data_IF_543772901382
#
_entry.id   IF_543772901382
#
_cell.length_a   1.000
_cell.length_b   1.000
_cell.length_c   1.000
_cell.angle_alpha   90.00
_cell.angle_beta   90.00
_cell.angle_gamma   90.00
#
_symmetry.space_group_name_H-M   'P 1'
#
loop_
_entity.id
_entity.type
_entity.pdbx_description
1 polymer ?
#
# COMPACT_ATOMS: atom_id res chain seq x y z
N UNK A 1 -65.47 -33.18 69.53
CA UNK A 1 -64.85 -34.07 68.86
C UNK A 1 -63.51 -34.22 68.29
N UNK A 2 -62.47 -34.20 67.96
CA UNK A 2 -60.82 -34.09 67.46
C UNK A 2 -61.26 -33.17 66.24
N UNK A 3 -60.37 -31.90 66.87
CA UNK A 3 -59.45 -31.18 65.45
C UNK A 3 -58.59 -31.99 64.59
N UNK A 4 -57.96 -31.94 63.40
CA UNK A 4 -57.09 -32.03 62.70
C UNK A 4 -56.23 -30.58 62.17
N UNK A 5 -55.33 -30.28 63.07
CA UNK A 5 -54.48 -29.26 62.18
C UNK A 5 -53.99 -29.81 60.83
N UNK A 6 -53.73 -28.72 60.03
CA UNK A 6 -53.12 -29.12 58.86
C UNK A 6 -52.20 -27.96 58.70
N UNK A 7 -51.03 -28.22 58.94
CA UNK A 7 -49.88 -27.42 58.99
C UNK A 7 -49.40 -26.84 57.53
N UNK A 8 -49.63 -26.02 56.63
CA UNK A 8 -49.15 -25.13 55.37
C UNK A 8 -48.09 -24.90 55.45
N UNK A 9 -46.62 -25.77 54.94
CA UNK A 9 -45.39 -25.33 54.69
C UNK A 9 -45.43 -24.56 53.62
N UNK A 10 -45.07 -23.34 53.55
CA UNK A 10 -44.78 -22.41 52.14
C UNK A 10 -43.43 -22.47 52.36
N UNK A 11 -43.35 -23.42 51.19
CA UNK A 11 -41.91 -22.81 50.20
C UNK A 11 -41.67 -21.80 49.06
N UNK A 12 -40.84 -21.10 49.68
CA UNK A 12 -40.45 -19.83 49.23
C UNK A 12 -39.69 -20.33 47.89
N UNK A 13 -40.01 -20.86 47.02
CA UNK A 13 -39.17 -20.83 45.41
C UNK A 13 -38.47 -19.49 45.06
N UNK A 14 -37.28 -19.43 46.03
CA UNK A 14 -36.39 -18.16 44.93
C UNK A 14 -36.47 -18.71 43.42
N UNK A 15 -36.78 -17.86 42.76
CA UNK A 15 -36.78 -18.11 40.81
C UNK A 15 -35.38 -17.14 41.05
N UNK A 16 -34.17 -17.69 40.86
CA UNK A 16 -33.16 -17.03 40.22
C UNK A 16 -33.62 -17.20 38.82
N UNK A 17 -34.11 -15.71 38.15
CA UNK A 17 -34.01 -15.39 36.78
C UNK A 17 -31.71 -15.20 36.36
N UNK A 18 -31.43 -16.28 36.20
CA UNK A 18 -30.27 -15.66 35.01
C UNK A 18 -30.60 -15.11 33.95
N UNK A 19 -31.08 -13.76 34.17
CA UNK A 19 -30.64 -12.86 32.88
C UNK A 19 -29.39 -13.25 32.06
N UNK A 20 -29.95 -14.22 31.02
CA UNK A 20 -28.56 -14.18 29.58
C UNK A 20 -28.68 -12.90 29.36
N UNK A 21 -27.94 -12.25 29.56
CA UNK A 21 -27.25 -10.76 28.47
C UNK A 21 -26.85 -11.36 27.45
N UNK A 22 -27.75 -11.87 26.55
CA UNK A 22 -27.24 -11.65 25.11
C UNK A 22 -26.44 -10.86 25.32
N UNK A 23 -25.60 -10.37 25.06
CA UNK A 23 -24.65 -9.78 24.16
C UNK A 23 -25.36 -9.88 22.99
N UNK A 24 -26.24 -8.33 22.52
CA UNK A 24 -26.22 -8.16 20.85
C UNK A 24 -25.49 -7.91 20.52
N UNK A 25 -25.34 -8.86 19.60
CA UNK A 25 -23.72 -8.94 18.65
C UNK A 25 -24.04 -7.21 18.15
N UNK A 26 -23.00 -6.46 18.19
CA UNK A 26 -22.52 -5.56 17.64
C UNK A 26 -22.37 -5.54 16.31
N UNK A 27 -23.40 -4.51 15.21
CA UNK A 27 -23.35 -4.50 14.22
C UNK A 27 -21.99 -4.46 13.63
N UNK A 28 -21.22 -5.36 12.70
CA UNK A 28 -20.23 -4.95 12.13
C UNK A 28 -19.79 -3.54 11.41
N UNK A 29 -18.37 -3.34 11.63
CA UNK A 29 -18.26 -2.06 11.20
C UNK A 29 -17.78 -2.25 9.97
N UNK A 30 -18.69 -1.72 8.58
CA UNK A 30 -18.17 -1.84 7.47
C UNK A 30 -16.78 -1.35 6.54
N UNK A 31 -15.71 -1.22 5.96
CA UNK A 31 -14.77 -1.09 5.60
C UNK A 31 -14.64 -1.02 4.05
N UNK A 32 -14.41 -0.29 3.21
CA UNK A 32 -14.29 -0.22 2.00
C UNK A 32 -13.53 -0.46 1.35
N UNK A 33 -13.01 -1.71 0.59
CA UNK A 33 -11.88 -1.62 -0.21
C UNK A 33 -12.34 -1.59 -1.48
N UNK A 34 -10.97 -1.04 -2.12
CA UNK A 34 -11.21 -0.90 -3.65
C UNK A 34 -9.32 -1.23 -4.56
N UNK A 35 -8.94 -2.45 -5.21
CA UNK A 35 -8.47 -1.97 -5.86
C UNK A 35 -8.48 -3.22 -6.90
N UNK A 36 -7.53 -3.19 -8.27
CA UNK A 36 -7.48 -4.19 -9.35
C UNK A 36 -7.76 -5.39 -8.65
N UNK A 37 -8.92 -5.83 -8.96
CA UNK A 37 -8.73 -7.63 -8.55
C UNK A 37 -9.19 -8.13 -9.70
N UNK A 38 -9.03 -7.84 -11.25
CA UNK A 38 -8.93 -7.84 -12.71
C UNK A 38 -7.49 -7.61 -13.52
N UNK A 39 -7.57 -7.98 -14.11
CA UNK A 39 -6.21 -7.69 -15.64
C UNK A 39 -5.26 -7.81 -15.08
N UNK A 40 -4.02 -6.66 -15.55
CA UNK A 40 -2.65 -6.59 -15.40
C UNK A 40 -2.08 -6.58 -13.96
N UNK A 41 -2.87 -5.98 -12.97
CA UNK A 41 -2.57 -5.98 -11.84
C UNK A 41 -3.08 -6.55 -10.80
N UNK A 42 -4.43 -7.42 -11.21
CA UNK A 42 -5.31 -8.47 -10.58
C UNK A 42 -4.97 -9.13 -9.54
N UNK A 43 -3.60 -9.91 -10.00
CA UNK A 43 -3.00 -10.81 -8.45
C UNK A 43 -2.59 -9.95 -7.39
N UNK A 44 -1.68 -9.13 -8.18
CA UNK A 44 -1.12 -7.92 -6.50
C UNK A 44 -2.51 -7.15 -5.97
N UNK A 45 -3.21 -6.75 -6.65
CA UNK A 45 -4.60 -6.43 -5.82
C UNK A 45 -5.32 -7.03 -4.82
N UNK A 46 -5.34 -8.43 -5.31
CA UNK A 46 -6.30 -9.71 -5.06
C UNK A 46 -5.32 -9.85 -3.34
N UNK A 47 -3.97 -10.33 -3.73
CA UNK A 47 -2.96 -10.26 -2.67
C UNK A 47 -3.13 -8.92 -1.38
N UNK A 48 -3.35 -7.68 -1.93
CA UNK A 48 -3.55 -6.75 -1.07
C UNK A 48 -4.58 -6.77 -0.34
N UNK A 49 -6.07 -7.25 -0.71
CA UNK A 49 -7.56 -7.27 -0.64
C UNK A 49 -7.16 -8.26 0.15
N UNK A 50 -6.54 -9.37 0.30
CA UNK A 50 -6.19 -10.54 1.02
C UNK A 50 -5.45 -10.28 2.56
N UNK A 51 -4.33 -9.33 2.36
CA UNK A 51 -3.48 -9.06 3.53
C UNK A 51 -4.41 -7.95 4.65
N UNK A 52 -5.51 -7.18 3.69
CA UNK A 52 -6.28 -6.68 4.45
C UNK A 52 -7.25 -7.72 5.49
N UNK A 53 -7.92 -8.33 4.40
CA UNK A 53 -8.78 -9.31 5.31
C UNK A 53 -7.84 -10.33 6.32
N UNK A 54 -7.08 -10.39 6.01
CA UNK A 54 -5.82 -11.11 7.46
C UNK A 54 -6.41 -10.07 8.36
N UNK A 55 -5.39 -8.85 8.22
CA UNK A 55 -5.47 -7.71 9.31
C UNK A 55 -6.89 -7.05 10.27
N UNK A 56 -7.77 -7.38 9.19
CA UNK A 56 -9.34 -7.94 9.48
C UNK A 56 -9.78 -8.79 10.71
N UNK A 57 -8.76 -9.65 10.19
CA UNK A 57 -8.72 -11.18 11.38
C UNK A 57 -8.41 -10.50 12.51
N UNK A 58 -6.97 -10.53 12.37
CA UNK A 58 -6.36 -10.18 13.69
C UNK A 58 -6.81 -9.53 14.46
N UNK A 59 -7.30 -8.12 14.02
CA UNK A 59 -8.12 -6.48 14.57
C UNK A 59 -9.53 -7.65 15.06
N UNK A 60 -10.36 -8.26 14.31
CA UNK A 60 -11.18 -8.98 15.16
C UNK A 60 -11.23 -10.07 16.40
N UNK A 61 -9.89 -10.93 16.06
CA UNK A 61 -9.54 -11.86 17.24
C UNK A 61 -8.97 -11.15 18.59
N UNK A 62 -8.74 -9.82 18.21
CA UNK A 62 -8.19 -9.57 19.38
C UNK A 62 -9.37 -8.58 20.21
N UNK A 63 -10.66 -8.36 19.49
CA UNK A 63 -11.68 -8.04 20.30
C UNK A 63 -12.39 -6.67 19.55
N UNK A 64 -12.25 -6.65 18.07
CA UNK A 64 -12.33 -5.29 16.75
C UNK A 64 -12.24 -4.20 17.27
N UNK A 65 -12.63 -3.10 16.52
CA UNK A 65 -12.72 -1.67 16.51
C UNK A 65 -13.51 -1.49 17.73
N UNK A 66 -13.40 -0.64 18.51
CA UNK A 66 -14.44 -0.39 19.75
C UNK A 66 -15.54 -1.43 20.19
N UNK A 67 -15.01 -2.80 20.09
CA UNK A 67 -15.88 -4.20 20.82
C UNK A 67 -16.84 -4.36 19.50
N UNK A 68 -16.55 -3.75 18.50
CA UNK A 68 -17.08 -4.36 17.41
C UNK A 68 -16.30 -5.31 15.85
N UNK A 69 -16.70 -6.42 15.68
CA UNK A 69 -15.47 -6.49 14.21
C UNK A 69 -15.94 -5.64 13.13
N UNK A 70 -14.90 -5.75 12.12
CA UNK A 70 -14.63 -5.59 11.39
C UNK A 70 -15.22 -6.27 9.74
N UNK A 71 -15.81 -6.07 9.04
CA UNK A 71 -16.22 -6.27 8.14
C UNK A 71 -15.94 -5.46 6.77
N UNK A 72 -15.21 -6.12 5.88
CA UNK A 72 -14.54 -6.11 4.53
C UNK A 72 -15.06 -6.17 3.55
N UNK A 73 -15.82 -5.19 2.97
CA UNK A 73 -16.49 -4.37 1.42
C UNK A 73 -15.42 -3.97 0.17
N UNK A 74 -15.44 -5.55 -0.57
CA UNK A 74 -14.24 -5.31 -1.77
C UNK A 74 -15.18 -5.32 -3.59
N UNK A 75 -13.75 -4.32 -3.48
CA UNK A 75 -14.63 -4.02 -5.09
C UNK A 75 -13.43 -3.95 -6.37
N UNK A 76 -13.32 -4.05 -7.37
CA UNK A 76 -12.18 -4.77 -8.37
C UNK A 76 -13.03 -3.07 -9.37
N UNK A 77 -11.59 -1.93 -9.23
CA UNK A 77 -11.50 -1.00 -10.34
C UNK A 77 -11.11 -1.23 -11.81
N UNK A 78 -10.56 -2.62 -11.81
CA UNK A 78 -10.12 -2.87 -13.36
C UNK A 78 -8.88 -1.99 -13.36
N UNK A 79 -8.46 -1.44 -13.05
CA UNK A 79 -7.01 -0.22 -13.21
C UNK A 79 -7.91 0.78 -14.07
N UNK A 80 -9.14 1.34 -13.70
CA UNK A 80 -9.76 2.24 -14.95
C UNK A 80 -10.78 3.17 -13.85
N UNK A 81 -10.01 4.50 -14.04
CA UNK A 81 -10.87 5.75 -13.42
C UNK A 81 -12.23 5.70 -13.27
N UNK A 82 -13.18 5.38 -14.66
CA UNK A 82 -14.57 5.27 -14.69
C UNK A 82 -15.18 4.25 -13.53
N UNK A 83 -14.46 2.75 -13.69
CA UNK A 83 -15.21 2.34 -12.52
C UNK A 83 -15.02 1.91 -11.40
N UNK A 84 -13.21 2.59 -11.12
CA UNK A 84 -13.30 3.22 -9.40
C UNK A 84 -14.10 3.86 -9.42
N UNK A 85 -14.70 5.13 -9.74
CA UNK A 85 -15.39 6.26 -9.49
C UNK A 85 -16.67 5.30 -9.28
N UNK A 86 -17.40 4.36 -9.82
CA UNK A 86 -18.53 3.46 -9.77
C UNK A 86 -18.14 2.97 -8.67
N UNK A 87 -16.79 2.71 -8.42
CA UNK A 87 -17.31 1.09 -6.79
C UNK A 87 -16.49 2.20 -6.00
N UNK A 88 -16.79 3.65 -5.80
CA UNK A 88 -16.62 4.26 -4.39
C UNK A 88 -18.00 4.67 -4.47
N UNK A 89 -19.08 4.83 -5.52
CA UNK A 89 -20.29 5.19 -5.31
C UNK A 89 -20.98 4.25 -4.33
N UNK A 90 -20.66 3.30 -5.03
CA UNK A 90 -21.28 1.30 -4.17
C UNK A 90 -20.79 1.76 -3.03
N UNK A 91 -19.42 1.59 -2.55
CA UNK A 91 -19.22 2.19 -1.19
C UNK A 91 -19.78 2.61 -0.21
N UNK A 92 -19.60 3.65 -0.64
CA UNK A 92 -20.11 4.87 0.02
C UNK A 92 -21.88 4.88 -0.26
N UNK A 93 -22.71 3.97 -0.61
CA UNK A 93 -24.04 3.53 -0.87
C UNK A 93 -24.44 2.88 0.25
N UNK A 94 -23.11 1.97 0.65
CA UNK A 94 -23.37 0.87 1.54
C UNK A 94 -22.70 0.86 2.98
N UNK A 95 -22.81 2.28 3.16
CA UNK A 95 -22.41 2.88 4.45
C UNK A 95 -21.01 2.34 4.93
N UNK A 96 -20.08 2.92 4.45
CA UNK A 96 -18.80 2.22 4.92
C UNK A 96 -17.94 3.36 5.96
N UNK A 97 -17.43 3.46 6.41
CA UNK A 97 -17.03 4.16 6.98
C UNK A 97 -15.94 4.55 6.90
N UNK A 98 -14.57 4.08 6.11
CA UNK A 98 -13.38 4.25 5.54
C UNK A 98 -14.10 3.43 4.20
N UNK A 99 -12.90 3.81 3.61
CA UNK A 99 -12.08 3.86 2.38
C UNK A 99 -10.95 3.18 2.32
N UNK A 100 -10.48 2.05 1.53
CA UNK A 100 -9.02 1.82 1.82
C UNK A 100 -8.82 1.79 -0.02
N UNK A 101 -7.82 2.93 -0.92
CA UNK A 101 -7.64 2.19 -1.79
C UNK A 101 -6.12 2.19 -2.40
N UNK A 102 -6.28 2.51 -3.64
CA UNK A 102 -5.41 3.22 -4.37
C UNK A 102 -4.44 2.07 -4.99
N UNK A 103 -4.33 1.54 -6.10
CA UNK A 103 -3.07 1.18 -6.88
C UNK A 103 -2.99 1.96 -7.56
N UNK A 104 -3.31 2.52 -8.82
CA UNK A 104 -3.01 3.26 -9.66
C UNK A 104 -3.37 4.69 -9.65
N UNK A 105 -2.58 5.66 -9.46
CA UNK A 105 -2.63 6.91 -9.41
C UNK A 105 -3.61 7.52 -9.70
N UNK A 106 -4.04 7.52 -11.17
CA UNK A 106 -5.18 7.76 -12.02
C UNK A 106 -6.41 7.77 -11.49
N UNK A 107 -6.78 6.03 -11.14
CA UNK A 107 -7.96 5.52 -10.60
C UNK A 107 -7.99 5.93 -9.11
N UNK A 108 -6.92 6.83 -8.30
CA UNK A 108 -7.19 7.19 -7.01
C UNK A 108 -7.71 8.70 -7.14
N UNK A 109 -6.71 9.56 -8.18
CA UNK A 109 -7.02 10.70 -8.52
C UNK A 109 -8.63 11.15 -8.88
N UNK A 110 -9.03 10.15 -9.70
CA UNK A 110 -10.57 9.97 -10.19
C UNK A 110 -11.59 9.66 -9.25
N UNK A 111 -11.32 8.61 -8.01
CA UNK A 111 -12.46 8.77 -7.11
C UNK A 111 -11.92 9.61 -6.12
N UNK A 112 -11.37 10.23 -5.35
CA UNK A 112 -11.23 11.45 -4.48
C UNK A 112 -11.92 12.42 -4.25
N UNK A 113 -11.97 12.81 -5.70
CA UNK A 113 -13.78 14.13 -5.24
C UNK A 113 -14.59 13.31 -5.31
N UNK A 114 -15.11 12.21 -4.98
CA UNK A 114 -16.38 11.55 -4.98
C UNK A 114 -16.46 11.07 -4.01
N UNK A 115 -15.25 10.47 -3.38
CA UNK A 115 -15.01 10.22 -1.60
C UNK A 115 -15.33 11.18 -0.98
N UNK A 116 -14.34 12.63 -1.07
CA UNK A 116 -14.49 13.72 -0.20
C UNK A 116 -15.79 14.49 -0.08
N UNK A 117 -16.37 14.46 -1.45
CA UNK A 117 -17.99 14.95 -1.23
C UNK A 117 -18.84 14.00 -0.47
N UNK A 118 -18.80 13.14 -0.27
CA UNK A 118 -19.40 11.57 0.34
C UNK A 118 -19.11 12.15 1.89
N UNK A 119 -17.68 13.05 2.13
CA UNK A 119 -17.26 13.43 3.57
C UNK A 119 -16.53 11.80 4.34
N UNK A 120 -16.25 11.01 3.67
CA UNK A 120 -15.63 9.57 3.98
C UNK A 120 -13.89 9.72 3.73
N UNK A 121 -13.78 9.01 5.17
CA UNK A 121 -12.01 9.19 5.07
C UNK A 121 -11.90 8.06 4.14
N UNK A 122 -10.64 8.37 3.46
CA UNK A 122 -10.19 8.34 2.37
C UNK A 122 -8.13 7.68 2.50
N UNK A 123 -8.35 6.17 2.51
CA UNK A 123 -6.73 5.80 2.65
C UNK A 123 -6.18 5.69 1.22
N UNK A 124 -5.41 5.99 1.04
CA UNK A 124 -4.28 5.45 -0.08
C UNK A 124 -3.34 5.17 0.43
N UNK A 125 -3.47 3.36 -0.21
CA UNK A 125 -2.14 2.60 0.51
C UNK A 125 -1.39 2.21 -0.41
N UNK A 126 -1.63 2.89 -1.60
CA UNK A 126 -0.19 1.96 -2.83
C UNK A 126 0.09 3.61 -4.03
N UNK A 127 -1.25 4.04 -4.02
CA UNK A 127 -0.39 4.88 -5.00
C UNK A 127 0.07 6.51 -4.87
N UNK A 128 0.82 7.25 -5.53
CA UNK A 128 2.01 7.41 -5.41
C UNK A 128 2.10 9.45 -5.64
N UNK A 129 1.38 9.51 -6.58
CA UNK A 129 1.21 10.76 -7.11
C UNK A 129 1.01 11.87 -6.32
N UNK A 130 1.78 13.09 -6.13
CA UNK A 130 1.89 13.90 -5.34
C UNK A 130 0.77 14.52 -4.88
N UNK A 131 -0.27 14.87 -6.32
CA UNK A 131 -1.65 15.89 -6.14
C UNK A 131 -2.14 14.99 -4.55
N UNK A 132 -2.44 13.26 -5.04
CA UNK A 132 -3.43 12.78 -3.95
C UNK A 132 -3.12 13.74 -2.65
N UNK A 133 -2.55 13.85 -2.34
CA UNK A 133 -1.96 15.41 -0.59
C UNK A 133 -1.94 16.00 -0.80
N UNK A 134 -1.64 16.63 -2.27
CA UNK A 134 -0.51 18.34 -2.40
C UNK A 134 -2.42 19.00 -2.41
N UNK A 135 -2.24 20.50 -2.29
CA UNK A 135 -3.18 21.54 -2.37
C UNK A 135 -4.16 21.19 -1.03
N UNK A 136 -5.38 22.30 -1.29
CA UNK A 136 -6.25 22.78 -0.30
C UNK A 136 -7.48 21.55 0.05
N UNK A 137 -6.97 20.54 -0.73
CA UNK A 137 -8.23 19.57 -1.43
C UNK A 137 -8.41 18.40 -0.46
N UNK A 138 -7.91 18.09 0.29
CA UNK A 138 -8.95 16.66 0.90
C UNK A 138 -8.71 16.39 2.69
N UNK A 139 -9.12 16.96 3.78
CA UNK A 139 -9.01 16.90 5.18
C UNK A 139 -8.73 15.48 4.86
N UNK A 140 -9.52 14.75 4.54
CA UNK A 140 -10.26 13.21 5.18
C UNK A 140 -9.25 12.58 4.25
N UNK A 141 -7.90 12.55 3.46
CA UNK A 141 -7.44 11.90 2.83
C UNK A 141 -6.06 11.57 3.88
N UNK A 142 -5.37 10.32 3.71
CA UNK A 142 -4.42 10.04 4.26
C UNK A 142 -3.91 9.03 3.37
N UNK A 143 -2.11 8.80 3.37
CA UNK A 143 -1.14 8.12 2.34
C UNK A 143 -0.55 7.55 3.34
N UNK A 144 -0.55 5.85 3.01
CA UNK A 144 0.69 4.96 3.63
C UNK A 144 1.77 4.55 2.73
N UNK A 145 1.76 4.60 1.89
CA UNK A 145 2.97 4.71 0.48
C UNK A 145 4.01 5.96 0.49
N UNK A 146 5.12 5.68 0.26
CA UNK A 146 5.91 6.90 -0.10
C UNK A 146 5.15 7.29 -1.30
N UNK A 147 5.45 8.95 -1.44
CA UNK A 147 5.08 9.92 -2.05
C UNK A 147 5.94 9.90 -3.66
N UNK A 148 5.63 10.10 -5.04
CA UNK A 148 6.69 10.45 -5.97
C UNK A 148 8.29 11.68 -5.62
N UNK A 149 7.57 12.28 -4.44
CA UNK A 149 8.64 13.27 -4.07
C UNK A 149 9.73 12.63 -3.18
N UNK A 150 9.02 11.94 -2.18
CA UNK A 150 9.64 11.35 -1.38
C UNK A 150 10.66 9.93 -2.11
N UNK A 151 10.09 9.41 -3.00
CA UNK A 151 11.15 8.44 -4.17
C UNK A 151 11.44 9.35 -5.33
N UNK A 152 11.84 10.67 -5.54
CA UNK A 152 12.46 10.85 -6.20
C UNK A 152 13.74 11.17 -5.81
N UNK A 153 13.54 11.72 -4.30
CA UNK A 153 14.90 12.59 -3.61
C UNK A 153 16.14 11.18 -3.42
N UNK A 154 15.05 9.87 -3.33
CA UNK A 154 16.21 8.45 -2.75
C UNK A 154 16.56 8.08 -4.52
N UNK A 155 15.96 8.47 -5.56
CA UNK A 155 16.55 7.83 -6.62
C UNK A 155 18.03 8.83 -7.29
N UNK A 156 17.15 9.97 -6.98
CA UNK A 156 18.40 11.61 -7.52
C UNK A 156 19.86 10.68 -6.39
N UNK A 157 19.46 10.80 -5.43
CA UNK A 157 21.16 10.77 -4.14
C UNK A 157 21.36 9.59 -5.02
N UNK A 158 20.76 8.47 -5.36
CA UNK A 158 21.49 7.10 -6.08
C UNK A 158 22.33 7.43 -7.17
N UNK A 159 21.75 8.06 -7.81
CA UNK A 159 22.26 8.70 -9.40
C UNK A 159 23.32 9.70 -9.27
N UNK A 160 23.11 10.91 -8.57
CA UNK A 160 24.65 10.95 -8.21
C UNK A 160 25.52 10.37 -7.06
N UNK A 161 25.22 9.87 -6.25
CA UNK A 161 26.49 8.80 -5.55
C UNK A 161 27.10 8.04 -6.52
N UNK A 162 26.14 7.48 -7.63
CA UNK A 162 26.68 6.63 -8.61
C UNK A 162 27.61 7.59 -10.23
N UNK A 163 27.48 8.93 -9.79
CA UNK A 163 28.19 9.92 -10.63
C UNK A 163 27.68 9.54 -12.21
N UNK A 164 26.59 8.99 -12.36
CA UNK A 164 26.01 8.67 -13.70
C UNK A 164 25.74 10.05 -14.40
N UNK A 165 26.66 10.22 -15.67
CA UNK A 165 26.38 11.54 -15.94
C UNK A 165 25.27 11.20 -17.56
N UNK A 166 24.99 10.17 -18.28
CA UNK A 166 24.16 9.88 -19.16
C UNK A 166 23.21 8.82 -18.93
N UNK A 167 22.05 9.52 -18.63
CA UNK A 167 20.55 8.55 -17.74
C UNK A 167 19.57 9.11 -19.21
N UNK A 168 18.75 7.58 -19.32
CA UNK A 168 17.78 7.48 -20.30
C UNK A 168 16.66 7.11 -18.81
N UNK A 169 15.40 7.46 -19.65
CA UNK A 169 14.03 7.11 -18.46
C UNK A 169 13.27 6.43 -19.62
N UNK A 170 12.78 5.38 -18.81
CA UNK A 170 11.70 4.56 -19.48
C UNK A 170 10.65 4.65 -18.16
N UNK A 171 9.05 5.84 -19.19
CA UNK A 171 8.38 6.15 -18.30
C UNK A 171 7.43 5.72 -18.28
N UNK A 172 6.14 5.30 -17.70
CA UNK A 172 4.94 4.75 -17.89
C UNK A 172 4.16 6.22 -18.27
N UNK A 173 3.27 6.49 -18.94
CA UNK A 173 2.63 7.54 -19.46
C UNK A 173 1.33 8.20 -18.73
N UNK A 174 1.42 8.29 -17.34
CA UNK A 174 0.35 8.32 -16.53
C UNK A 174 0.49 9.76 -15.65
N UNK A 175 -0.43 9.93 -14.70
CA UNK A 175 -0.15 10.55 -13.28
C UNK A 175 1.29 10.06 -12.41
N UNK A 176 1.49 8.42 -12.22
CA UNK A 176 2.36 8.18 -10.88
C UNK A 176 3.75 8.62 -12.32
N UNK A 177 3.95 7.96 -13.30
CA UNK A 177 4.99 7.75 -13.80
C UNK A 177 5.72 9.22 -13.96
N UNK A 178 4.71 9.93 -14.72
CA UNK A 178 5.00 11.62 -15.40
C UNK A 178 5.81 12.03 -14.03
N UNK A 179 4.51 12.03 -13.08
CA UNK A 179 5.72 12.98 -11.53
C UNK A 179 6.74 12.03 -11.10
N UNK A 180 6.78 10.96 -10.69
CA UNK A 180 7.97 10.54 -10.33
C UNK A 180 9.14 10.81 -11.09
N UNK A 181 9.37 10.62 -12.66
CA UNK A 181 10.09 11.34 -13.61
C UNK A 181 10.54 12.66 -12.88
N UNK A 182 9.51 13.64 -13.23
CA UNK A 182 9.86 14.87 -12.35
C UNK A 182 10.13 14.79 -11.39
N UNK A 183 9.40 13.95 -10.01
CA UNK A 183 10.17 14.04 -9.04
C UNK A 183 11.73 14.07 -8.65
N UNK A 184 12.28 12.98 -9.48
CA UNK A 184 13.73 12.53 -10.03
C UNK A 184 14.74 13.73 -10.55
N UNK A 185 14.13 14.71 -11.66
CA UNK A 185 14.70 15.44 -11.79
C UNK A 185 14.85 16.83 -11.49
N UNK A 186 13.74 17.11 -10.84
CA UNK A 186 13.59 18.02 -9.74
C UNK A 186 14.74 18.08 -8.81
N UNK A 187 14.35 17.30 -8.15
CA UNK A 187 15.94 16.52 -7.15
C UNK A 187 17.50 16.53 -7.13
N UNK A 188 17.63 16.20 -8.63
CA UNK A 188 18.69 16.06 -8.92
C UNK A 188 19.08 17.88 -9.38
N UNK A 189 18.04 18.79 -9.86
CA UNK A 189 17.95 20.03 -10.19
C UNK A 189 18.00 20.84 -9.10
N UNK A 190 17.73 20.22 -7.53
CA UNK A 190 17.75 20.98 -6.38
C UNK A 190 19.40 20.23 -6.09
N UNK A 191 20.14 19.70 -6.05
CA UNK A 191 21.19 18.84 -6.13
C UNK A 191 22.45 19.61 -6.61
N UNK A 192 21.81 20.47 -7.76
CA UNK A 192 22.67 20.83 -8.81
C UNK A 192 23.47 20.06 -9.63
N UNK A 193 22.67 18.61 -9.45
CA UNK A 193 23.73 18.03 -10.49
C UNK A 193 23.34 17.95 -11.71
N UNK A 194 24.78 17.82 -12.89
CA UNK A 194 24.57 18.14 -14.38
C UNK A 194 24.73 16.98 -14.47
N UNK A 195 23.54 16.64 -15.34
CA UNK A 195 24.41 15.18 -16.25
C UNK A 195 23.10 15.63 -17.64
N UNK A 196 23.15 14.36 -18.64
CA UNK A 196 22.91 14.37 -19.76
C UNK A 196 21.25 13.70 -20.10
N UNK A 197 20.08 13.79 -20.03
CA UNK A 197 19.08 13.39 -20.41
C UNK A 197 19.06 12.46 -21.92
N UNK A 198 19.78 11.36 -21.97
CA UNK A 198 20.45 10.66 -23.42
C UNK A 198 19.58 10.05 -24.37
N UNK A 199 18.15 9.80 -23.66
CA UNK A 199 16.89 9.18 -24.02
C UNK A 199 15.76 9.42 -23.32
N UNK A 200 14.80 9.56 -23.78
CA UNK A 200 13.05 9.23 -23.07
C UNK A 200 12.24 8.89 -24.04
N UNK A 201 11.70 7.26 -23.32
CA UNK A 201 10.54 6.57 -23.73
C UNK A 201 9.38 6.68 -23.00
N UNK A 202 8.23 6.52 -23.75
CA UNK A 202 6.99 6.77 -22.44
C UNK A 202 6.21 5.73 -23.49
N UNK A 203 5.34 4.60 -21.87
CA UNK A 203 4.57 4.06 -22.50
C UNK A 203 3.46 3.82 -21.53
N UNK A 204 2.32 3.31 -22.56
CA UNK A 204 1.01 3.22 -21.77
C UNK A 204 1.60 1.84 -20.24
N UNK A 205 0.58 2.23 -18.96
CA UNK A 205 0.31 0.85 -18.29
C UNK A 205 0.23 -0.53 -18.91
N UNK A 206 -0.63 -0.72 -19.77
CA UNK A 206 -0.47 -2.30 -20.40
C UNK A 206 0.73 -3.03 -21.31
N UNK A 207 1.22 -1.98 -21.29
CA UNK A 207 2.85 -2.22 -21.88
C UNK A 207 3.74 -3.47 -21.74
N UNK A 208 3.66 -4.42 -22.35
CA UNK A 208 4.46 -5.75 -22.77
C UNK A 208 4.93 -5.94 -23.47
N UNK A 209 5.61 -5.02 -24.58
CA UNK A 209 6.41 -5.13 -25.20
C UNK A 209 7.40 -4.06 -25.43
N UNK A 210 8.50 -4.06 -24.88
CA UNK A 210 9.88 -2.81 -25.36
C UNK A 210 10.72 -2.79 -25.89
N UNK A 211 10.94 -3.23 -26.73
CA UNK A 211 11.64 -3.70 -27.78
C UNK A 211 12.00 -2.81 -28.42
N UNK A 212 10.83 -2.36 -29.28
CA UNK A 212 11.64 -0.93 -29.70
C UNK A 212 11.93 0.30 -28.93
N UNK A 213 11.44 0.47 -27.16
CA UNK A 213 11.63 1.78 -26.58
C UNK A 213 13.28 1.29 -26.37
N UNK A 214 13.69 0.16 -26.31
CA UNK A 214 14.99 -0.33 -25.51
C UNK A 214 16.04 -0.33 -26.41
N UNK A 215 15.25 -0.55 -27.84
CA UNK A 215 16.43 -0.04 -28.87
C UNK A 215 16.84 1.05 -29.01
N UNK A 216 15.63 1.87 -28.96
CA UNK A 216 16.53 3.30 -28.88
C UNK A 216 16.94 3.78 -27.45
N UNK A 217 16.77 3.55 -26.62
CA UNK A 217 17.70 3.54 -25.39
C UNK A 217 19.07 2.85 -25.40
N UNK A 218 18.76 1.76 -26.04
CA UNK A 218 20.63 1.14 -26.14
C UNK A 218 21.54 2.27 -27.17
N UNK A 219 20.53 2.47 -28.47
CA UNK A 219 21.35 3.33 -29.71
C UNK A 219 21.87 4.91 -28.60
N UNK A 220 21.52 5.19 -27.59
CA UNK A 220 21.70 6.36 -26.73
C UNK A 220 22.54 6.14 -25.92
N UNK A 221 23.42 5.00 -25.62
CA UNK A 221 24.23 4.35 -24.57
C UNK A 221 24.04 5.34 -23.62
N UNK A 222 23.46 4.52 -22.20
CA UNK A 222 22.98 5.39 -21.31
C UNK A 222 24.18 4.59 -20.18
N UNK A 223 24.77 5.07 -19.46
CA UNK A 223 25.64 4.75 -18.27
C UNK A 223 24.37 4.65 -17.19
N UNK A 224 23.26 4.87 -17.30
CA UNK A 224 21.90 4.29 -16.18
C UNK A 224 20.62 4.55 -17.31
N UNK A 225 20.07 3.24 -17.31
CA UNK A 225 18.42 4.01 -17.30
C UNK A 225 17.28 3.77 -16.11
N UNK A 226 16.48 4.46 -15.67
CA UNK A 226 15.31 4.87 -15.22
C UNK A 226 14.02 3.80 -15.01
N UNK A 227 13.79 2.79 -15.26
CA UNK A 227 13.05 2.39 -15.62
C UNK A 227 11.35 2.83 -13.98
N UNK A 228 10.42 3.56 -14.87
CA UNK A 228 9.14 3.61 -14.27
C UNK A 228 8.23 2.88 -14.65
N UNK A 229 8.18 1.86 -13.79
CA UNK A 229 6.59 0.91 -14.38
C UNK A 229 5.52 0.55 -13.16
N UNK A 230 4.61 0.51 -12.66
CA UNK A 230 3.75 0.19 -11.78
C UNK A 230 3.06 -0.89 -12.32
N UNK A 231 2.83 -1.66 -13.44
CA UNK A 231 2.51 -2.91 -13.87
C UNK A 231 3.50 -3.80 -13.38
N UNK A 232 3.19 -4.90 -12.24
CA UNK A 232 4.22 -5.84 -11.89
C UNK A 232 4.01 -6.90 -12.61
N UNK A 233 2.76 -6.98 -12.69
CA UNK A 233 2.26 -8.63 -13.11
C UNK A 233 2.60 -8.91 -14.58
N UNK A 234 3.20 -7.96 -15.25
CA UNK A 234 3.15 -7.97 -16.00
C UNK A 234 4.27 -6.88 -17.16
N UNK A 235 4.12 -5.51 -17.30
CA UNK A 235 4.33 -4.67 -17.57
C UNK A 235 6.47 -4.49 -17.33
N UNK A 236 6.61 -4.85 -15.54
CA UNK A 236 7.90 -4.89 -15.18
C UNK A 236 8.72 -5.60 -15.32
N UNK A 237 8.31 -7.05 -15.64
CA UNK A 237 9.00 -8.97 -15.40
C UNK A 237 9.55 -8.68 -16.38
N UNK A 238 8.20 -7.37 -18.18
CA UNK A 238 8.69 -7.84 -19.15
C UNK A 238 9.97 -7.15 -19.46
N UNK A 239 9.57 -5.86 -18.75
CA UNK A 239 10.73 -4.72 -19.07
C UNK A 239 12.27 -5.43 -18.72
N UNK A 240 12.40 -6.07 -17.28
CA UNK A 240 13.65 -6.12 -17.19
C UNK A 240 14.26 -7.17 -18.12
N UNK A 241 13.11 -8.47 -18.39
CA UNK A 241 13.80 -9.49 -19.30
C UNK A 241 14.80 -8.88 -20.78
N UNK A 242 13.34 -8.18 -20.97
CA UNK A 242 13.76 -7.09 -22.66
C UNK A 242 15.21 -6.72 -22.61
N UNK A 243 15.40 -5.79 -21.20
CA UNK A 243 16.15 -5.15 -21.23
C UNK A 243 17.46 -5.65 -21.05
N UNK A 244 17.92 -7.17 -20.70
CA UNK A 244 18.56 -8.33 -20.33
C UNK A 244 18.85 -8.54 -21.87
N UNK A 245 18.09 -9.25 -22.41
CA UNK A 245 18.10 -9.62 -24.20
C UNK A 245 18.50 -8.55 -24.95
N UNK A 246 18.14 -7.12 -24.90
CA UNK A 246 18.56 -6.06 -25.75
C UNK A 246 20.29 -6.23 -25.46
N UNK A 247 20.69 -6.30 -24.16
CA UNK A 247 21.97 -6.07 -23.90
C UNK A 247 21.80 -4.21 -23.71
N UNK A 248 21.33 -4.03 -22.75
CA UNK A 248 21.05 -3.12 -22.13
C UNK A 248 22.12 -1.72 -21.56
N UNK A 249 22.79 -1.38 -22.21
CA UNK A 249 24.67 -0.78 -21.47
C UNK A 249 23.58 -0.17 -20.14
N UNK A 250 24.88 0.23 -19.00
CA UNK A 250 24.56 0.70 -17.78
C UNK A 250 23.80 -0.10 -17.13
N UNK A 251 23.73 0.74 -15.99
CA UNK A 251 22.80 0.52 -15.04
C UNK A 251 21.76 0.29 -15.18
N UNK A 252 20.45 -0.80 -15.13
CA UNK A 252 18.64 -0.51 -14.91
C UNK A 252 18.53 -0.11 -13.16
N UNK A 253 18.24 1.07 -13.72
CA UNK A 253 17.61 1.22 -11.74
C UNK A 253 16.00 1.42 -11.87
N UNK A 254 15.15 0.96 -11.11
CA UNK A 254 14.25 1.32 -11.07
C UNK A 254 13.22 1.73 -10.40
N UNK A 255 12.09 1.87 -10.27
CA UNK A 255 11.57 3.44 -9.41
C UNK A 255 11.17 2.58 -8.11
N UNK A 256 11.00 3.43 -7.24
CA UNK A 256 10.88 2.62 -5.52
C UNK A 256 9.73 2.07 -5.49
N UNK A 257 9.98 0.57 -4.79
CA UNK A 257 8.59 -0.68 -4.65
C UNK A 257 8.38 -1.29 -5.99
N UNK A 258 8.86 -0.93 -7.20
CA UNK A 258 8.21 -1.61 -8.16
C UNK A 258 8.86 -2.97 -8.64
N UNK A 259 9.71 -3.27 -8.03
CA UNK A 259 10.27 -5.06 -8.00
C UNK A 259 10.71 -5.85 -6.94
N UNK A 260 9.13 -6.02 -6.88
CA UNK A 260 8.73 -7.01 -5.48
C UNK A 260 9.53 -8.35 -5.75
N UNK A 261 9.09 -9.50 -5.05
CA UNK A 261 9.62 -10.97 -5.02
C UNK A 261 8.94 -11.61 -6.27
N UNK A 262 7.78 -11.08 -6.54
CA UNK A 262 6.93 -11.95 -7.50
C UNK A 262 7.42 -11.52 -9.24
N UNK A 263 7.70 -10.36 -9.54
CA UNK A 263 8.38 -9.69 -10.13
C UNK A 263 9.71 -10.17 -10.62
N UNK A 264 10.53 -10.29 -9.62
CA UNK A 264 12.12 -11.28 -9.59
C UNK A 264 11.67 -12.72 -10.14
N UNK A 265 10.32 -13.32 -9.17
CA UNK A 265 10.53 -14.98 -10.21
C UNK A 265 9.86 -14.90 -11.31
N UNK A 266 9.04 -13.77 -11.64
CA UNK A 266 8.54 -13.67 -13.13
C UNK A 266 9.99 -13.30 -14.26
N UNK A 267 10.95 -12.85 -14.02
CA UNK A 267 12.06 -12.09 -14.97
C UNK A 267 13.03 -12.72 -14.42
N UNK A 268 12.92 -13.82 -13.59
CA UNK A 268 14.38 -15.01 -13.68
C UNK A 268 15.54 -14.22 -13.45
N UNK A 269 16.42 -14.85 -13.69
CA UNK A 269 17.74 -14.82 -13.79
C UNK A 269 17.87 -12.93 -14.64
N UNK A 270 17.43 -12.91 -15.48
CA UNK A 270 17.75 -11.01 -16.07
C UNK A 270 17.04 -10.09 -15.07
N UNK A 271 16.57 -10.45 -13.64
CA UNK A 271 16.69 -9.38 -12.85
C UNK A 271 18.05 -9.05 -11.93
N UNK A 272 18.50 -9.92 -11.75
CA UNK A 272 19.65 -9.93 -11.55
C UNK A 272 20.98 -8.71 -11.68
N UNK A 273 21.48 -8.00 -10.63
CA UNK A 273 21.83 -6.60 -10.99
C UNK A 273 21.26 -5.75 -11.30
N UNK A 274 19.80 -5.74 -11.44
CA UNK A 274 18.84 -4.60 -11.16
C UNK A 274 18.86 -3.60 -9.81
N UNK A 275 18.91 -2.50 -9.78
CA UNK A 275 18.76 -2.16 -8.73
C UNK A 275 17.25 -1.20 -8.46
N UNK A 276 17.14 -1.65 -7.00
CA UNK A 276 15.72 -1.01 -6.60
C UNK A 276 15.62 -0.52 -5.37
N UNK A 277 14.81 0.20 -4.54
CA UNK A 277 14.46 1.06 -3.37
C UNK A 277 13.26 0.31 -2.88
N UNK A 278 12.61 0.19 -1.66
CA UNK A 278 11.76 -0.08 -0.57
C UNK A 278 11.85 0.74 0.22
N UNK A 279 10.50 0.25 1.12
CA UNK A 279 10.19 0.98 2.46
C UNK A 279 9.59 -0.46 3.32
N UNK A 280 9.74 -1.96 2.98
CA UNK A 280 9.62 -2.98 3.77
C UNK A 280 10.30 -3.99 3.00
N UNK A 281 10.56 -4.93 4.17
CA UNK A 281 11.54 -5.98 4.04
C UNK A 281 11.08 -7.02 4.95
N UNK A 282 10.08 -8.04 5.02
CA UNK A 282 9.73 -8.62 5.75
C UNK A 282 10.91 -9.44 6.93
N UNK A 283 11.83 -9.88 6.02
CA UNK A 283 13.24 -10.92 7.13
C UNK A 283 14.15 -10.10 7.01
N UNK A 284 13.74 -9.01 6.71
CA UNK A 284 15.14 -8.22 7.49
C UNK A 284 14.97 -6.57 8.23
N UNK A 285 15.74 -6.67 9.17
CA UNK A 285 16.01 -5.69 9.94
C UNK A 285 15.67 -4.10 9.84
N UNK A 286 14.76 -3.28 10.86
CA UNK A 286 13.86 -3.54 11.67
C UNK A 286 12.67 -4.66 12.01
N UNK A 287 12.23 -4.86 10.54
CA UNK A 287 10.59 -5.87 10.21
C UNK A 287 10.88 -7.51 10.77
N UNK A 288 12.28 -7.80 10.83
CA UNK A 288 12.45 -9.21 11.23
C UNK A 288 12.39 -9.38 12.57
N UNK A 289 12.49 -8.50 13.62
CA UNK A 289 12.12 -8.84 14.85
C UNK A 289 10.91 -7.99 15.21
N UNK A 290 10.08 -7.36 14.34
CA UNK A 290 9.14 -6.49 14.80
C UNK A 290 7.74 -7.54 14.86
N UNK A 291 7.32 -7.53 16.41
CA UNK A 291 6.13 -8.38 16.48
C UNK A 291 5.15 -8.25 15.44
N UNK A 292 4.44 -7.48 15.59
CA UNK A 292 2.87 -7.02 14.31
C UNK A 292 3.33 -7.47 13.44
N UNK A 293 4.88 -7.44 12.84
CA UNK A 293 5.06 -7.90 11.00
C UNK A 293 5.12 -9.35 11.64
N UNK A 294 5.86 -10.29 12.45
CA UNK A 294 5.33 -12.06 12.85
C UNK A 294 4.50 -12.36 12.41
N UNK A 295 3.65 -11.19 13.41
CA UNK A 295 1.89 -11.92 13.52
C UNK A 295 1.23 -11.72 12.24
N UNK A 296 1.44 -10.57 11.53
CA UNK A 296 0.92 -10.37 10.26
C UNK A 296 1.22 -11.47 9.26
N UNK A 297 3.00 -11.55 9.07
CA UNK A 297 3.00 -12.91 7.68
C UNK A 297 2.89 -14.23 8.83
N UNK A 298 2.62 -14.68 9.50
CA UNK A 298 1.73 -15.86 9.85
C UNK A 298 0.89 -15.66 9.67
N UNK A 299 -0.42 -15.05 9.92
CA UNK A 299 -1.42 -14.94 9.36
C UNK A 299 -1.67 -15.43 7.82
N UNK A 300 -1.15 -14.26 7.28
CA UNK A 300 -1.08 -14.34 6.03
C UNK A 300 -0.66 -15.60 5.00
N UNK A 301 0.25 -16.54 6.16
CA UNK A 301 0.92 -17.66 5.67
C UNK A 301 -0.05 -18.20 5.53
N UNK A 302 -1.27 -18.25 7.23
CA UNK A 302 -2.09 -19.49 7.47
C UNK A 302 -3.30 -19.38 6.70
N UNK A 303 -3.44 -18.04 6.50
CA UNK A 303 -5.16 -18.02 5.52
C UNK A 303 -4.71 -18.19 3.93
N UNK A 304 -3.48 -17.69 3.50
CA UNK A 304 -3.32 -17.79 1.97
C UNK A 304 -2.29 -18.46 1.54
N UNK A 305 -1.36 -18.65 1.95
CA UNK A 305 -0.25 -19.59 1.64
C UNK A 305 0.99 -18.90 0.93
N UNK A 306 1.33 -17.64 1.40
CA UNK A 306 2.37 -16.63 0.67
C UNK A 306 2.93 -15.83 1.97
N UNK A 307 4.14 -15.39 1.54
CA UNK A 307 4.80 -14.35 2.49
C UNK A 307 4.32 -12.62 1.56
N UNK A 308 3.93 -12.03 2.48
CA UNK A 308 3.53 -10.65 2.37
C UNK A 308 4.38 -9.30 1.25
N UNK A 309 4.28 -9.14 0.64
CA UNK A 309 5.07 -7.67 0.27
C UNK A 309 4.69 -6.55 0.89
N UNK A 310 5.82 -5.62 0.18
CA UNK A 310 5.11 -4.29 0.60
C UNK A 310 3.94 -3.87 0.38
N UNK A 311 3.43 -4.51 -0.80
CA UNK A 311 2.34 -3.75 -0.95
C UNK A 311 0.72 -4.33 -0.48
N UNK A 312 1.10 -5.62 0.28
CA UNK A 312 0.24 -6.44 1.48
C UNK A 312 0.69 -5.51 2.60
N UNK A 313 1.46 -5.48 3.17
CA UNK A 313 1.76 -4.85 4.28
C UNK A 313 1.41 -3.50 4.56
N UNK A 314 1.22 -2.72 3.67
CA UNK A 314 0.66 -1.32 3.04
C UNK A 314 -0.73 -1.35 3.26
N UNK A 315 -1.73 -1.95 2.75
CA UNK A 315 -3.01 -2.40 2.96
C UNK A 315 -3.28 -2.62 3.99
N UNK A 316 -2.66 -3.62 5.20
CA UNK A 316 -2.70 -4.14 6.05
C UNK A 316 -2.69 -3.10 7.20
N UNK A 317 -1.28 -2.61 7.10
CA UNK A 317 -1.34 -1.06 7.80
C UNK A 317 -2.17 -0.44 7.62
N UNK A 318 -2.71 0.08 6.66
CA UNK A 318 -3.79 1.24 6.29
C UNK A 318 -5.26 0.85 7.20
N UNK A 319 -5.66 -0.54 7.22
CA UNK A 319 -6.66 -0.84 8.19
C UNK A 319 -6.14 -0.88 9.79
N UNK A 320 -4.82 -1.26 10.33
CA UNK A 320 -4.31 -0.88 11.45
C UNK A 320 -4.67 0.50 12.14
N UNK A 321 -3.92 1.14 10.92
CA UNK A 321 -3.65 2.80 11.60
C UNK A 321 -5.13 3.10 12.09
N UNK A 322 -5.90 2.98 10.93
CA UNK A 322 -7.49 3.45 10.98
C UNK A 322 -8.05 2.62 12.13
N UNK A 323 -7.82 1.52 12.44
CA UNK A 323 -8.38 0.79 13.45
C UNK A 323 -8.16 1.09 15.08
N UNK A 324 -6.65 1.61 15.15
CA UNK A 324 -6.26 1.92 16.05
C UNK A 324 -6.37 3.29 16.36
N UNK A 325 -6.52 4.35 15.39
CA UNK A 325 -6.85 5.62 15.70
C UNK A 325 -8.39 5.71 15.70
N UNK A 326 -9.31 4.89 15.30
CA UNK A 326 -10.85 4.85 16.11
C UNK A 326 -10.98 4.72 17.27
N UNK A 327 -9.79 3.35 18.05
CA UNK A 327 -10.10 3.18 19.08
C UNK A 327 -9.41 4.35 20.21
N UNK A 328 -8.55 5.20 20.14
CA UNK A 328 -8.03 5.54 20.46
C UNK A 328 -8.85 7.13 21.00
N UNK A 329 -9.56 7.76 19.73
CA UNK A 329 -10.63 8.69 19.64
C UNK A 329 -11.75 8.45 20.15
N UNK A 330 -12.40 7.17 20.06
CA UNK A 330 -13.20 6.42 20.54
C UNK A 330 -14.68 6.77 19.93
N UNK A 331 -14.67 7.17 18.67
CA UNK A 331 -15.48 7.35 17.21
C UNK A 331 -15.65 6.77 15.79
N UNK A 332 -16.19 6.72 15.22
CA UNK A 332 -16.14 6.88 14.05
C UNK A 332 -16.67 7.73 13.17
N UNK A 333 -16.50 8.95 13.92
CA UNK A 333 -16.57 10.31 12.83
C UNK A 333 -15.18 10.83 12.36
N UNK A 334 -15.27 10.80 11.28
CA UNK A 334 -14.27 10.56 10.13
C UNK A 334 -13.13 11.95 10.32
N UNK A 335 -13.59 13.28 10.69
CA UNK A 335 -12.50 13.92 10.85
C UNK A 335 -11.76 13.77 12.49
N UNK A 336 -12.22 13.66 13.22
CA UNK A 336 -11.36 13.31 14.12
C UNK A 336 -10.61 12.21 14.51
N UNK A 337 -10.94 11.27 13.93
CA UNK A 337 -10.29 9.78 12.98
C UNK A 337 -9.32 10.31 12.21
N UNK A 338 -9.42 11.43 11.31
CA UNK A 338 -8.40 11.81 9.97
C UNK A 338 -7.62 12.83 10.67
N UNK A 339 -7.82 13.61 12.00
CA UNK A 339 -7.10 14.68 12.73
C UNK A 339 -6.06 13.74 13.29
N UNK A 340 -6.80 12.59 13.60
CA UNK A 340 -5.80 11.60 15.26
C UNK A 340 -4.55 10.81 14.01
N UNK A 341 -4.80 10.70 12.73
CA UNK A 341 -3.60 10.23 11.89
C UNK A 341 -2.91 11.23 11.26
N UNK A 342 -3.41 12.19 10.79
CA UNK A 342 -2.29 13.31 9.99
C UNK A 342 -1.75 14.28 11.33
N UNK A 343 -0.13 14.09 10.76
CA UNK A 343 0.49 14.51 12.19
C UNK A 343 0.65 13.87 13.55
N UNK A 344 -0.29 12.50 13.22
CA UNK A 344 0.13 11.24 14.54
C UNK A 344 1.20 10.28 14.38
N UNK A 345 1.32 9.67 15.51
CA UNK A 345 2.55 8.63 15.50
C UNK A 345 1.67 7.63 15.98
N UNK A 346 1.72 6.19 15.84
CA UNK A 346 1.53 5.10 15.74
C UNK A 346 2.49 4.02 16.08
N UNK A 347 2.77 3.34 17.38
CA UNK A 347 4.02 2.43 17.49
C UNK A 347 2.99 1.39 17.65
N UNK A 348 4.05 0.00 17.15
CA UNK A 348 3.67 -1.28 17.11
C UNK A 348 2.76 -1.75 15.72
N UNK A 349 2.88 -0.86 14.64
CA UNK A 349 2.53 -1.25 13.28
C UNK A 349 3.02 -2.59 12.80
N UNK A 350 2.68 -2.79 11.72
CA UNK A 350 3.63 -3.58 10.58
C UNK A 350 4.96 -3.21 10.49
N UNK A 351 5.28 -1.73 10.00
CA UNK A 351 6.32 -0.72 9.73
C UNK A 351 6.74 -0.65 11.22
N UNK A 352 6.90 -1.09 12.48
CA UNK A 352 6.97 -0.68 13.70
C UNK A 352 6.47 0.67 13.45
N UNK A 353 7.41 1.67 14.52
CA UNK A 353 6.61 3.14 14.83
C UNK A 353 6.57 3.71 13.73
N UNK A 354 4.98 4.70 12.86
CA UNK A 354 5.15 4.84 11.95
C UNK A 354 4.69 6.54 12.55
N UNK A 355 4.85 7.46 11.37
CA UNK A 355 4.74 8.89 11.50
C UNK A 355 3.92 9.48 10.53
N UNK A 356 2.90 10.43 10.42
CA UNK A 356 2.46 11.26 9.29
C UNK A 356 2.60 12.60 9.38
N UNK A 357 2.84 12.97 8.33
CA UNK A 357 3.32 14.47 8.46
C UNK A 357 1.88 14.73 8.54
N UNK A 358 1.58 16.51 8.97
CA UNK A 358 0.47 17.27 8.87
C UNK A 358 -0.48 17.08 8.04
N UNK A 359 -0.34 16.85 6.35
CA UNK A 359 -1.01 16.91 5.36
C UNK A 359 -1.21 15.60 5.32
N UNK A 360 -1.26 14.30 5.78
CA UNK A 360 -1.52 13.23 6.24
C UNK A 360 -0.62 12.14 5.32
N UNK A 361 0.98 12.76 5.03
CA UNK A 361 1.53 11.72 4.51
C UNK A 361 2.56 10.96 5.35
N UNK A 362 2.58 9.50 4.96
CA UNK A 362 3.62 8.48 6.04
C UNK A 362 4.71 8.85 5.87
N UNK A 363 5.69 9.14 6.73
CA UNK A 363 6.98 9.62 6.83
C UNK A 363 7.66 8.24 6.14
N UNK A 364 8.18 7.95 5.23
CA UNK A 364 9.23 6.90 5.25
C UNK A 364 10.56 6.33 5.34
N UNK A 365 10.71 5.45 5.20
CA UNK A 365 12.66 5.03 5.35
C UNK A 365 12.92 4.14 4.39
N UNK A 366 13.17 4.60 3.26
CA UNK A 366 13.95 3.97 2.07
C UNK A 366 15.39 2.45 2.03
N UNK A 367 15.26 1.91 1.76
CA UNK A 367 16.57 1.13 1.59
C UNK A 367 16.40 1.14 0.28
N UNK A 368 18.11 0.68 -0.43
CA UNK A 368 18.34 0.87 -1.84
C UNK A 368 18.72 -0.81 -1.24
N UNK A 369 18.26 -1.15 -2.73
CA UNK A 369 18.62 -2.78 -2.77
C UNK A 369 19.19 -3.29 -4.44
N UNK A 370 19.87 -4.26 -4.21
CA UNK A 370 20.66 -5.23 -5.83
C UNK A 370 19.45 -6.27 -5.75
N UNK A 371 19.29 -6.90 -6.89
CA UNK A 371 18.85 -8.47 -7.08
C UNK A 371 20.11 -9.09 -7.27
N UNK A 372 20.13 -10.42 -6.42
CA UNK A 372 21.50 -11.15 -6.62
C UNK A 372 20.69 -12.86 -6.34
N UNK A 373 21.20 -13.18 -7.16
CA UNK A 373 20.58 -14.45 -7.54
C UNK A 373 19.15 -14.89 -7.41
N UNK A 374 18.05 -14.23 -8.14
CA UNK A 374 16.98 -13.98 -7.54
C UNK A 374 16.30 -13.81 -6.79
N UNK A 375 17.15 -12.93 -5.56
CA UNK A 375 17.27 -12.34 -4.36
C UNK A 375 17.13 -10.83 -3.98
N UNK A 376 16.63 -10.16 -3.46
CA UNK A 376 16.38 -8.82 -2.72
C UNK A 376 17.36 -8.90 -1.94
N UNK A 377 18.65 -8.68 -1.97
CA UNK A 377 20.17 -8.00 -0.89
C UNK A 377 19.67 -6.81 -0.55
N UNK A 378 19.28 -6.05 0.30
CA UNK A 378 19.35 -4.81 1.11
C UNK A 378 21.20 -4.25 1.17
N UNK A 379 21.08 -3.57 0.41
CA UNK A 379 22.68 -2.33 0.64
C UNK A 379 22.44 -1.57 2.03
N UNK A 380 23.38 -1.81 2.44
CA UNK A 380 24.02 -0.96 3.43
C UNK A 380 23.66 0.55 3.65
N UNK A 381 23.36 1.10 4.52
CA UNK A 381 23.25 2.82 4.11
C UNK A 381 24.81 3.10 4.24
N UNK A 382 25.04 3.60 3.19
CA UNK A 382 26.35 4.73 3.21
C UNK A 382 26.05 5.82 4.51
N UNK A 383 26.96 6.16 5.00
CA UNK A 383 27.30 7.24 6.02
C UNK A 383 26.94 8.05 5.11
#
# INVERSE_FOLDING_TARGET
MKALKALAVATLGTLVLAGQAHAQAQQPIKVGVIFPLSGGAGPQGQHVTQAIQAMATIINESGGVMGRPIEILSRDDESTPAVGVSRANELISSGVSVIIEGWNSPVTLAMQPVINRAGILDITAISKADPILSGEGNPLAVRLNSSNSQDGAVIAKYIADSKAKRIAFLTENDAYGNGAQEAIENELKKMSYAYEKVAEEKFPFNQADFRVALTNVRSANPEMTIAINANEGLGMPALIRQAKQSRLPGQLVTAVGTVAPSVISVAGDAANGVIGADIYFPDVEPFASNEANKKFVAKTQEMFKYTPDKYMALGATSLQVWAMAVNEVKSLDKEPVANRIRGGSFNGTIFGDVKFAANGQLESNHKLFTVENQKIVVRPVSN
#
